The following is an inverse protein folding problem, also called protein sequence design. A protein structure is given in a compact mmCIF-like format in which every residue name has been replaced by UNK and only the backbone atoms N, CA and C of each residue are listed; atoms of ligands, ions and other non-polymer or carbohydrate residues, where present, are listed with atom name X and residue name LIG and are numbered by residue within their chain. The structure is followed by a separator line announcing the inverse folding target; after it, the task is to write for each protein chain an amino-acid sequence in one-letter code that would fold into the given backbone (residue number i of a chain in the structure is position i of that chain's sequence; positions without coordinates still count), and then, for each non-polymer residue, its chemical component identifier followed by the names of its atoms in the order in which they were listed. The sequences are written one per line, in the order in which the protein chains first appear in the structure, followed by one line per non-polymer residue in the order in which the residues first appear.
data_IF_543404529815
#
_entry.id   IF_543404529815
#
_cell.length_a   1.000
_cell.length_b   1.000
_cell.length_c   1.000
_cell.angle_alpha   90.00
_cell.angle_beta   90.00
_cell.angle_gamma   90.00
#
_symmetry.space_group_name_H-M   'P 1'
#
loop_
_entity.id
_entity.type
_entity.pdbx_description
1 polymer ?
#
# COMPACT_ATOMS: atom_id res chain seq x y z
N UNK A 1 5.81 -8.55 -3.09
CA UNK A 1 7.29 -7.73 -3.05
C UNK A 1 7.73 -7.58 -4.62
N UNK A 2 7.77 -8.92 -5.42
CA UNK A 2 7.98 -9.55 -6.68
C UNK A 2 7.89 -7.97 -7.53
N UNK A 3 6.28 -7.60 -7.32
CA UNK A 3 5.41 -6.75 -8.56
C UNK A 3 6.48 -5.24 -8.28
N UNK A 4 6.64 -5.38 -6.84
CA UNK A 4 6.82 -3.75 -6.45
C UNK A 4 8.49 -3.59 -6.93
N UNK A 5 8.94 -4.79 -6.58
CA UNK A 5 10.76 -4.72 -7.44
C UNK A 5 10.70 -4.83 -8.32
N UNK A 6 9.76 -5.42 -9.29
CA UNK A 6 9.61 -5.41 -11.10
C UNK A 6 9.79 -3.93 -11.38
N UNK A 7 8.50 -2.96 -10.56
CA UNK A 7 8.66 -1.47 -11.27
C UNK A 7 9.63 -0.77 -10.10
N UNK A 8 10.87 -1.40 -9.86
CA UNK A 8 11.68 -0.40 -9.07
C UNK A 8 10.83 0.72 -7.95
N UNK A 9 9.67 0.36 -7.31
CA UNK A 9 9.31 0.63 -6.32
C UNK A 9 9.75 0.51 -4.79
N UNK A 10 10.15 0.77 -3.64
CA UNK A 10 10.64 0.77 -2.33
C UNK A 10 9.30 1.07 -2.04
N UNK A 11 8.75 -0.02 -1.11
CA UNK A 11 7.57 0.20 -0.19
C UNK A 11 7.77 0.68 1.50
N UNK A 12 9.02 1.01 1.35
CA UNK A 12 9.08 1.40 2.83
C UNK A 12 8.66 0.62 4.00
N UNK A 13 8.23 -0.56 3.64
CA UNK A 13 8.13 -1.59 4.72
C UNK A 13 8.55 -3.06 4.58
N UNK A 14 8.53 -3.57 5.31
CA UNK A 14 9.30 -5.09 5.09
C UNK A 14 7.86 -6.24 5.30
N UNK A 15 8.05 -7.26 5.13
CA UNK A 15 6.84 -8.22 4.93
C UNK A 15 5.92 -7.96 6.26
N UNK A 16 6.28 -8.02 7.46
CA UNK A 16 6.39 -8.29 8.75
C UNK A 16 5.37 -6.26 8.51
N UNK A 17 5.89 -5.32 8.42
CA UNK A 17 5.54 -4.11 8.76
C UNK A 17 4.06 -4.16 8.00
N UNK A 18 4.00 -4.87 6.44
CA UNK A 18 2.91 -4.83 5.35
C UNK A 18 2.03 -5.41 6.29
N UNK A 19 2.07 -6.72 7.04
CA UNK A 19 1.43 -7.48 7.96
C UNK A 19 0.64 -6.82 9.09
N UNK A 20 1.16 -6.22 9.68
CA UNK A 20 1.12 -5.31 10.86
C UNK A 20 0.25 -3.94 10.27
N UNK A 21 0.50 -3.09 9.16
CA UNK A 21 -0.50 -2.44 8.36
C UNK A 21 -2.15 -2.94 8.32
N UNK A 22 -1.77 -4.55 7.68
CA UNK A 22 -2.86 -4.51 7.05
C UNK A 22 -4.00 -4.81 8.91
N UNK A 23 -3.27 -5.28 9.80
CA UNK A 23 -4.17 -6.25 11.22
C UNK A 23 -4.46 -4.58 11.58
N UNK A 24 -3.64 -3.80 11.87
CA UNK A 24 -4.33 -2.85 12.36
C UNK A 24 -4.85 -1.93 12.37
N UNK A 25 -5.60 -2.05 10.28
CA UNK A 25 -6.32 -1.46 9.72
C UNK A 25 -7.80 -2.13 9.89
N UNK A 26 -7.72 -3.49 9.77
CA UNK A 26 -8.63 -4.49 10.39
C UNK A 26 -8.91 -4.14 11.87
N UNK A 27 -8.82 -3.87 12.73
CA UNK A 27 -8.42 -4.06 13.96
C UNK A 27 -9.43 -2.66 14.26
N UNK A 28 -8.99 -1.66 13.48
CA UNK A 28 -9.43 -0.36 13.56
C UNK A 28 -10.82 -0.21 13.13
N UNK A 29 -11.24 -1.19 11.95
CA UNK A 29 -12.54 -0.68 11.59
C UNK A 29 -13.31 -2.09 12.11
N UNK A 30 -13.21 -2.62 13.63
CA UNK A 30 -13.58 -3.53 14.49
C UNK A 30 -14.00 -4.95 13.00
N UNK A 31 -13.42 -5.27 12.18
CA UNK A 31 -13.95 -6.38 11.29
C UNK A 31 -13.32 -7.72 11.94
N UNK A 32 -14.27 -8.39 12.11
CA UNK A 32 -13.81 -9.81 13.06
C UNK A 32 -13.85 -11.24 11.85
N UNK A 33 -14.46 -10.86 10.42
CA UNK A 33 -15.81 -11.84 9.70
C UNK A 33 -15.23 -11.06 8.22
N UNK A 34 -15.27 -12.18 6.75
CA UNK A 34 -15.45 -11.45 5.90
C UNK A 34 -14.91 -10.30 5.97
N UNK A 35 -13.23 -9.96 5.87
CA UNK A 35 -12.78 -8.64 5.67
C UNK A 35 -12.34 -8.84 4.11
N UNK A 36 -12.16 -8.17 3.32
CA UNK A 36 -11.54 -8.75 1.84
C UNK A 36 -10.82 -6.85 1.79
N UNK A 37 -9.33 -7.15 1.88
CA UNK A 37 -8.32 -5.76 2.02
C UNK A 37 -7.45 -5.71 0.41
N UNK A 38 -7.56 -4.69 -0.20
CA UNK A 38 -6.86 -3.80 -1.11
C UNK A 38 -6.45 -3.22 -0.69
N UNK A 39 -4.81 -3.78 -1.17
CA UNK A 39 -3.49 -3.07 -0.42
C UNK A 39 -3.12 -2.38 -1.95
N UNK A 40 -2.90 -1.05 -1.94
CA UNK A 40 -2.20 -0.40 -3.21
C UNK A 40 -1.16 0.85 -2.66
N UNK A 41 -0.07 0.67 -3.52
CA UNK A 41 1.08 1.17 -3.49
C UNK A 41 1.66 2.05 -4.45
N UNK A 42 1.72 3.38 -4.54
CA UNK A 42 1.71 4.14 -5.14
C UNK A 42 3.10 4.98 -4.97
N UNK A 43 4.18 5.38 -6.13
CA UNK A 43 5.19 6.22 -6.07
C UNK A 43 4.82 7.71 -5.35
N UNK A 44 3.98 7.80 -4.88
CA UNK A 44 3.15 9.49 -4.08
C UNK A 44 3.26 10.42 -4.98
N UNK A 45 2.91 11.30 -4.53
CA UNK A 45 3.13 13.09 -5.17
C UNK A 45 3.89 12.78 -6.35
N UNK A 46 3.59 13.28 -7.33
CA UNK A 46 4.61 13.83 -8.88
C UNK A 46 4.08 15.12 -8.71
N UNK A 47 5.57 15.40 -9.37
CA UNK A 47 5.83 16.90 -9.69
C UNK A 47 4.92 16.96 -11.19
N UNK A 48 4.69 16.01 -11.77
CA UNK A 48 4.23 15.76 -13.13
C UNK A 48 3.96 14.60 -13.83
N UNK A 49 2.80 13.92 -14.87
CA UNK A 49 2.24 12.93 -14.46
C UNK A 49 3.32 11.88 -15.35
N UNK A 50 4.27 12.20 -15.55
CA UNK A 50 4.99 11.04 -15.87
C UNK A 50 4.80 9.80 -14.75
N UNK A 51 6.04 8.81 -15.41
CA UNK A 51 6.20 7.84 -14.77
C UNK A 51 7.82 7.14 -14.45
N UNK A 52 8.63 8.53 -14.46
CA UNK A 52 9.69 8.81 -14.00
C UNK A 52 10.16 8.71 -12.30
N UNK A 53 10.91 7.84 -11.85
CA UNK A 53 11.02 7.68 -10.31
C UNK A 53 11.56 9.09 -9.92
N UNK A 54 12.52 10.06 -10.40
CA UNK A 54 12.78 11.25 -9.88
C UNK A 54 11.48 12.25 -10.06
N UNK A 55 10.87 11.75 -10.54
CA UNK A 55 9.23 13.05 -10.33
C UNK A 55 8.34 12.96 -8.93
N UNK A 56 8.72 11.44 -8.36
CA UNK A 56 8.42 11.54 -6.64
C UNK A 56 8.85 12.47 -5.84
N UNK A 57 8.04 13.33 -5.39
CA UNK A 57 8.22 14.39 -4.25
C UNK A 57 8.17 13.71 -2.81
N UNK A 58 7.61 12.76 -2.43
CA UNK A 58 7.12 12.93 -1.49
C UNK A 58 7.62 11.14 -0.75
N UNK A 59 8.28 10.54 -1.82
CA UNK A 59 8.45 9.12 -1.68
C UNK A 59 7.10 8.45 -1.32
N UNK A 60 6.48 6.47 -1.50
CA UNK A 60 5.86 6.11 -1.79
C UNK A 60 4.31 6.52 -1.06
N UNK A 61 3.05 5.69 -1.45
CA UNK A 61 2.61 5.76 -0.50
C UNK A 61 1.53 4.80 -0.61
N UNK A 62 1.08 4.09 0.54
CA UNK A 62 0.84 2.97 1.33
C UNK A 62 -0.64 3.23 1.44
N UNK A 63 -1.84 2.75 0.38
CA UNK A 63 -3.22 2.59 0.71
C UNK A 63 -3.70 1.38 1.13
N UNK A 64 -4.33 1.29 2.14
CA UNK A 64 -5.05 -0.22 2.52
C UNK A 64 -7.01 0.35 2.57
N UNK A 65 -7.85 -0.23 1.83
CA UNK A 65 -9.07 0.04 2.06
C UNK A 65 -9.31 -1.34 2.33
N UNK A 66 -10.28 -1.86 3.44
CA UNK A 66 -10.89 -2.82 3.84
C UNK A 66 -12.45 -2.42 4.08
N UNK A 67 -13.03 -3.72 3.33
CA UNK A 67 -14.73 -4.13 3.11
C UNK A 67 -15.04 -5.43 3.71
N UNK A 68 -16.18 -5.58 3.71
CA UNK A 68 -16.85 -6.84 3.80
C UNK A 68 -17.30 -7.00 2.30
N UNK A 69 -16.73 -8.31 2.09
CA UNK A 69 -17.22 -9.32 0.94
C UNK A 69 -17.43 -10.34 1.44
N UNK A 70 -19.00 -10.34 0.82
CA UNK A 70 -20.08 -11.72 0.60
C UNK A 70 -19.93 -12.49 -0.80
#
# INVERSE_FOLDING_TARGET
FEAARAVDLDIGLDRDGVRQALLATQAANGMHTDAHARLMVTRGVKSRPFQHPSLSRSGPTMVIIMEHSR
#
